data_IF_224309680652
#
_entry.id   IF_224309680652
#
_cell.length_a   1.000
_cell.length_b   1.000
_cell.length_c   1.000
_cell.angle_alpha   90.00
_cell.angle_beta   90.00
_cell.angle_gamma   90.00
#
_symmetry.space_group_name_H-M   'P 1'
#
loop_
_entity.id
_entity.type
_entity.pdbx_description
1 polymer ?
#
# COMPACT_ATOMS: atom_id res chain seq x y z
N UNK A 1 1.82 -32.31 -4.11
CA UNK A 1 2.62 -31.44 -4.76
C UNK A 1 1.62 -29.93 -4.39
N UNK A 2 2.57 -28.34 -4.01
CA UNK A 2 1.87 -28.04 -4.05
C UNK A 2 1.66 -26.88 -5.25
N UNK A 3 0.48 -25.92 -5.41
CA UNK A 3 0.85 -25.23 -6.30
C UNK A 3 0.07 -23.71 -5.94
N UNK A 4 0.24 -22.81 -6.62
CA UNK A 4 -0.06 -21.18 -6.71
C UNK A 4 -1.20 -20.86 -7.01
N UNK A 5 -2.27 -20.65 -6.29
CA UNK A 5 -3.74 -20.28 -6.82
C UNK A 5 -3.86 -19.01 -6.40
N UNK A 6 -4.36 -17.97 -7.87
CA UNK A 6 -4.70 -16.73 -7.14
C UNK A 6 -6.50 -17.12 -7.21
N UNK A 7 -6.43 -15.78 -6.16
CA UNK A 7 -7.92 -15.48 -5.23
C UNK A 7 -8.49 -14.52 -4.70
N UNK A 8 -9.18 -14.12 -5.27
CA UNK A 8 -10.43 -13.27 -5.03
C UNK A 8 -11.83 -13.11 -4.62
N UNK A 9 -12.25 -11.61 -4.35
CA UNK A 9 -13.32 -12.06 -3.29
C UNK A 9 -14.40 -12.75 -4.73
N UNK A 10 -15.55 -13.28 -4.64
CA UNK A 10 -16.51 -14.14 -5.50
C UNK A 10 -16.99 -12.72 -5.86
N UNK A 11 -17.36 -11.46 -4.95
CA UNK A 11 -18.30 -10.31 -5.60
C UNK A 11 -17.53 -10.04 -6.72
N UNK A 12 -16.28 -9.74 -6.25
CA UNK A 12 -15.41 -9.23 -7.56
C UNK A 12 -15.35 -9.54 -8.80
N UNK A 13 -15.47 -11.23 -8.87
CA UNK A 13 -15.38 -11.70 -9.91
C UNK A 13 -16.38 -12.37 -10.85
N UNK A 14 -17.65 -11.68 -9.62
CA UNK A 14 -18.83 -11.69 -10.61
C UNK A 14 -19.41 -9.85 -10.48
N UNK A 15 -19.00 -9.71 -11.66
CA UNK A 15 -19.89 -7.95 -11.53
C UNK A 15 -21.04 -8.26 -11.15
N UNK A 16 -21.66 -8.18 -9.91
CA UNK A 16 -22.98 -8.25 -9.55
C UNK A 16 -23.52 -7.15 -9.71
N UNK A 17 -24.79 -7.58 -10.85
CA UNK A 17 -25.57 -6.37 -11.40
C UNK A 17 -26.74 -7.38 -11.70
N UNK A 18 -26.80 -8.39 -11.23
CA UNK A 18 -27.84 -9.86 -11.78
C UNK A 18 -29.25 -9.61 -11.29
N UNK A 19 -29.01 -9.72 -10.08
CA UNK A 19 -31.10 -9.45 -9.26
C UNK A 19 -30.87 -9.02 -8.13
N UNK A 20 -30.28 -8.01 -8.11
CA UNK A 20 -29.95 -6.89 -6.80
C UNK A 20 -30.93 -7.49 -5.58
N UNK A 21 -30.01 -8.97 -5.35
CA UNK A 21 -30.57 -9.65 -4.21
C UNK A 21 -30.25 -9.15 -3.15
N UNK A 22 -31.13 -8.93 -1.70
CA UNK A 22 -31.31 -8.53 -0.66
C UNK A 22 -30.88 -9.63 0.32
N UNK A 23 -30.56 -10.37 0.78
CA UNK A 23 -31.09 -11.32 1.36
C UNK A 23 -29.77 -11.88 2.41
N UNK A 24 -29.94 -11.95 3.62
CA UNK A 24 -28.55 -12.01 4.43
C UNK A 24 -27.79 -13.61 3.99
N UNK A 25 -28.32 -14.64 3.42
CA UNK A 25 -27.41 -15.83 3.04
C UNK A 25 -26.74 -14.89 1.73
N UNK A 26 -27.26 -13.82 1.03
CA UNK A 26 -26.23 -13.39 0.02
C UNK A 26 -25.05 -12.44 0.81
N UNK A 27 -25.42 -11.44 1.31
CA UNK A 27 -24.33 -11.09 2.17
C UNK A 27 -23.28 -11.69 2.68
N UNK A 28 -23.68 -13.15 3.49
CA UNK A 28 -22.49 -14.17 3.44
C UNK A 28 -21.83 -14.02 2.52
N UNK A 29 -22.42 -15.06 1.63
CA UNK A 29 -22.05 -15.51 0.10
C UNK A 29 -20.65 -13.71 -0.57
N UNK A 30 -21.20 -13.04 -0.15
CA UNK A 30 -19.99 -11.57 -0.84
C UNK A 30 -18.82 -11.94 0.36
N UNK A 31 -18.69 -12.29 1.20
CA UNK A 31 -17.63 -12.76 2.02
C UNK A 31 -16.58 -13.70 1.76
N UNK A 32 -17.25 -14.70 0.35
CA UNK A 32 -16.42 -15.65 0.13
C UNK A 32 -15.45 -15.16 -1.31
N UNK A 33 -14.09 -16.25 -0.67
CA UNK A 33 -13.40 -16.24 -1.67
C UNK A 33 -13.73 -17.26 -2.67
N UNK A 34 -13.10 -16.84 -3.94
CA UNK A 34 -12.99 -17.66 -5.54
C UNK A 34 -11.68 -17.45 -5.96
N UNK A 35 -11.56 -18.80 -7.06
CA UNK A 35 -9.95 -18.60 -7.98
C UNK A 35 -10.41 -17.66 -8.70
N UNK A 36 -9.35 -16.63 -8.99
CA UNK A 36 -9.27 -15.77 -10.20
C UNK A 36 -8.51 -16.92 -11.34
N UNK A 37 -9.85 -17.24 -12.28
CA UNK A 37 -10.11 -17.89 -13.41
C UNK A 37 -9.05 -17.05 -14.48
N UNK A 38 -9.16 -16.09 -14.73
CA UNK A 38 -8.54 -14.70 -15.59
C UNK A 38 -6.91 -14.65 -15.72
N UNK A 39 -6.30 -14.43 -14.37
CA UNK A 39 -4.78 -14.39 -14.40
C UNK A 39 -4.33 -13.42 -15.08
N UNK A 40 -5.45 -12.29 -16.31
CA UNK A 40 -4.74 -11.20 -16.69
C UNK A 40 -4.61 -10.26 -16.13
N UNK A 41 -4.09 -10.04 -15.25
CA UNK A 41 -2.73 -8.90 -15.65
C UNK A 41 -2.85 -7.20 -15.68
N UNK A 42 -4.55 -7.04 -15.48
CA UNK A 42 -4.61 -5.64 -15.54
C UNK A 42 -5.57 -5.06 -14.07
N UNK A 43 -5.28 -4.84 -13.37
CA UNK A 43 -6.03 -4.51 -12.05
C UNK A 43 -5.71 -5.47 -10.79
N UNK A 44 -5.08 -6.67 -10.93
CA UNK A 44 -5.50 -7.80 -9.77
C UNK A 44 -5.45 -7.38 -8.50
N UNK A 45 -6.66 -7.07 -7.46
CA UNK A 45 -6.73 -6.83 -6.57
C UNK A 45 -6.45 -7.78 -5.36
N UNK A 46 -6.61 -9.51 -5.58
CA UNK A 46 -6.48 -10.50 -5.04
C UNK A 46 -5.25 -10.84 -4.70
N UNK A 47 -5.19 -12.01 -4.30
CA UNK A 47 -3.61 -12.24 -3.52
C UNK A 47 -3.41 -14.19 -3.89
N UNK A 48 -1.75 -14.27 -3.59
CA UNK A 48 -1.91 -15.77 -4.24
C UNK A 48 -1.48 -16.33 -2.73
N UNK A 49 -2.22 -17.63 -3.01
CA UNK A 49 -2.07 -19.15 -2.19
C UNK A 49 -1.80 -20.03 -2.34
N UNK A 50 -0.63 -20.70 -1.77
CA UNK A 50 -0.04 -22.40 -1.64
C UNK A 50 -1.35 -23.30 -1.25
N UNK A 51 -1.43 -24.35 -2.30
CA UNK A 51 -2.47 -24.95 -1.65
C UNK A 51 -1.76 -26.03 -2.48
N UNK A 52 -2.34 -27.68 -2.15
CA UNK A 52 -2.17 -28.76 -2.26
C UNK A 52 -3.02 -28.62 -4.26
N UNK A 53 -2.47 -29.48 -4.91
CA UNK A 53 -2.89 -29.61 -6.54
C UNK A 53 -4.47 -30.01 -6.41
N UNK A 54 -4.87 -31.12 -5.75
CA UNK A 54 -6.53 -31.15 -5.58
C UNK A 54 -7.14 -30.43 -4.51
N UNK A 55 -6.72 -29.40 -3.86
CA UNK A 55 -7.48 -28.39 -3.11
C UNK A 55 -7.76 -27.24 -4.01
N UNK A 56 -7.20 -27.30 -4.97
CA UNK A 56 -6.67 -26.04 -6.18
C UNK A 56 -7.31 -26.38 -7.08
N UNK A 57 -7.73 -27.30 -7.51
CA UNK A 57 -8.36 -27.80 -9.27
C UNK A 57 -10.10 -28.15 -8.26
N UNK A 58 -10.21 -28.27 -7.18
CA UNK A 58 -11.71 -28.65 -7.04
C UNK A 58 -11.99 -26.92 -6.85
N UNK A 59 -11.10 -26.17 -5.97
CA UNK A 59 -12.03 -24.74 -6.15
C UNK A 59 -11.95 -24.04 -7.26
N UNK A 60 -10.97 -24.48 -8.45
CA UNK A 60 -11.06 -24.22 -9.61
C UNK A 60 -12.25 -24.06 -10.10
N UNK A 61 -12.70 -25.16 -10.00
CA UNK A 61 -14.15 -26.41 -10.72
C UNK A 61 -15.29 -25.67 -9.71
N UNK A 62 -15.22 -25.64 -9.06
CA UNK A 62 -16.25 -24.81 -7.73
C UNK A 62 -16.46 -23.81 -8.65
N UNK A 63 -15.30 -22.60 -8.86
CA UNK A 63 -15.58 -21.41 -9.40
C UNK A 63 -15.85 -21.71 -10.67
N UNK A 64 -15.64 -22.37 -11.44
CA UNK A 64 -16.03 -22.46 -13.00
C UNK A 64 -17.25 -22.28 -13.15
N UNK A 65 -17.78 -23.51 -12.26
CA UNK A 65 -19.28 -23.72 -12.02
C UNK A 65 -20.13 -22.22 -11.23
N UNK A 66 -19.92 -22.11 -10.62
CA UNK A 66 -20.60 -20.79 -10.39
C UNK A 66 -20.85 -19.57 -10.77
N UNK A 67 -19.22 -19.61 -11.77
CA UNK A 67 -19.55 -18.32 -12.60
C UNK A 67 -20.46 -18.64 -13.62
N UNK A 68 -20.73 -19.76 -14.16
CA UNK A 68 -21.14 -20.33 -15.57
C UNK A 68 -22.74 -20.36 -15.12
N UNK A 69 -23.17 -21.13 -13.70
CA UNK A 69 -24.37 -20.44 -13.81
C UNK A 69 -24.47 -19.38 -13.76
N UNK A 70 -24.16 -18.21 -13.34
CA UNK A 70 -24.48 -17.24 -12.96
C UNK A 70 -24.53 -15.99 -14.39
N UNK A 71 -23.80 -16.50 -14.93
CA UNK A 71 -23.58 -16.01 -16.41
C UNK A 71 -24.89 -16.62 -17.30
N UNK A 72 -25.46 -18.07 -16.99
CA UNK A 72 -26.37 -18.45 -17.62
C UNK A 72 -27.92 -17.85 -17.27
N UNK A 73 -27.88 -17.35 -16.05
CA UNK A 73 -28.80 -16.53 -15.63
C UNK A 73 -29.11 -15.71 -15.99
N UNK A 74 -28.13 -14.65 -15.68
CA UNK A 74 -27.83 -12.95 -16.32
C UNK A 74 -28.29 -13.01 -17.65
N UNK A 75 -27.49 -13.95 -18.52
CA UNK A 75 -28.82 -14.33 -19.70
C UNK A 75 -29.72 -13.96 -20.48
N UNK A 76 -30.37 -15.27 -19.57
CA UNK A 76 -31.92 -15.53 -19.43
C UNK A 76 -33.04 -14.34 -18.82
N UNK A 77 -32.17 -13.75 -17.61
CA UNK A 77 -32.51 -12.26 -17.31
C UNK A 77 -33.05 -10.90 -18.64
N UNK A 78 -31.57 -10.95 -19.05
CA UNK A 78 -31.45 -9.63 -19.95
C UNK A 78 -32.73 -10.28 -21.42
N UNK A 79 -32.55 -11.33 -21.78
CA UNK A 79 -33.31 -12.11 -22.44
C UNK A 79 -34.90 -11.74 -22.38
N UNK A 80 -35.46 -12.23 -20.98
CA UNK A 80 -36.35 -12.03 -20.36
C UNK A 80 -37.28 -10.55 -20.62
N UNK A 81 -36.05 -9.77 -19.82
CA UNK A 81 -36.48 -7.65 -19.86
C UNK A 81 -36.36 -7.67 -21.11
N UNK A 82 -35.98 -8.13 -22.08
CA UNK A 82 -35.57 -7.66 -23.73
C UNK A 82 -36.90 -7.88 -24.15
N UNK A 83 -37.60 -8.87 -23.86
CA UNK A 83 -39.57 -9.12 -24.23
C UNK A 83 -40.01 -8.62 -23.60
N UNK A 84 -39.85 -8.05 -22.21
CA UNK A 84 -40.77 -6.76 -21.55
C UNK A 84 -40.47 -5.42 -21.87
N UNK A 85 -39.61 -4.88 -22.96
CA UNK A 85 -39.29 -4.04 -23.93
C UNK A 85 -40.81 -3.38 -25.18
N UNK A 86 -40.89 -2.24 -25.04
CA UNK A 86 -42.55 -1.70 -25.44
C UNK A 86 -41.80 -1.69 -27.14
N UNK A 87 -42.44 -2.51 -28.15
CA UNK A 87 -42.32 -2.56 -29.31
C UNK A 87 -42.98 -1.33 -29.92
N UNK A 88 -42.14 -0.83 -30.94
CA UNK A 88 -42.66 0.99 -31.27
C UNK A 88 -44.00 1.06 -32.45
N UNK A 89 -45.04 1.55 -32.24
CA UNK A 89 -46.22 1.97 -33.11
C UNK A 89 -47.73 1.99 -32.15
N UNK A 90 -48.42 2.70 -32.60
CA UNK A 90 -49.02 3.68 -31.84
C UNK A 90 -50.22 2.51 -31.57
N UNK A 91 -51.23 1.74 -32.55
CA UNK A 91 -51.78 0.55 -32.58
C UNK A 91 -51.76 -0.74 -31.71
N UNK A 92 -49.82 -0.66 -31.51
CA UNK A 92 -49.31 -2.03 -31.09
C UNK A 92 -49.31 -1.67 -29.75
N UNK A 93 -49.56 -0.26 -29.25
CA UNK A 93 -49.29 0.48 -27.83
C UNK A 93 -50.43 -0.18 -26.83
N UNK A 94 -51.73 -0.59 -27.19
CA UNK A 94 -52.87 -1.23 -26.50
C UNK A 94 -52.87 -2.63 -26.29
N UNK A 95 -52.41 -3.12 -27.36
CA UNK A 95 -52.41 -4.39 -27.36
C UNK A 95 -51.06 -5.11 -26.81
N UNK A 96 -50.19 -4.18 -26.77
CA UNK A 96 -48.56 -4.21 -26.03
C UNK A 96 -48.94 -4.02 -23.89
N UNK A 97 -50.05 -3.38 -24.07
CA UNK A 97 -50.37 -2.99 -22.49
C UNK A 97 -50.59 -4.12 -22.00
N UNK A 98 -51.85 -4.45 -22.66
CA UNK A 98 -52.38 -5.96 -22.50
C UNK A 98 -51.79 -7.31 -22.04
N UNK A 99 -50.91 -7.12 -23.29
CA UNK A 99 -49.70 -8.38 -23.46
C UNK A 99 -48.73 -8.41 -22.28
N UNK A 100 -48.24 -7.06 -21.64
CA UNK A 100 -47.35 -6.54 -21.15
C UNK A 100 -47.90 -6.99 -19.85
N UNK A 101 -48.69 -7.32 -19.07
CA UNK A 101 -49.14 -7.50 -17.88
C UNK A 101 -48.74 -9.24 -17.43
N UNK A 102 -49.59 -10.15 -18.83
CA UNK A 102 -49.08 -11.66 -19.09
C UNK A 102 -47.80 -11.89 -18.90
N UNK A 103 -46.83 -11.54 -19.60
CA UNK A 103 -45.54 -11.18 -19.65
C UNK A 103 -44.76 -11.03 -18.45
N UNK A 104 -45.44 -9.86 -17.91
CA UNK A 104 -44.78 -9.52 -16.17
C UNK A 104 -44.77 -10.83 -15.64
N UNK A 105 -45.80 -11.27 -15.44
CA UNK A 105 -46.25 -12.27 -14.27
C UNK A 105 -45.32 -13.64 -14.82
N UNK A 106 -45.19 -13.71 -16.02
CA UNK A 106 -44.21 -14.80 -16.80
C UNK A 106 -42.69 -15.02 -16.33
N UNK A 107 -42.37 -13.13 -16.59
CA UNK A 107 -41.31 -12.98 -15.84
C UNK A 107 -40.89 -12.90 -14.53
N UNK A 108 -42.17 -12.58 -13.61
CA UNK A 108 -42.12 -12.44 -12.42
C UNK A 108 -41.65 -14.25 -11.65
N UNK A 109 -42.28 -14.82 -11.99
CA UNK A 109 -42.33 -16.67 -12.10
C UNK A 109 -41.09 -16.75 -12.55
N UNK A 110 -40.29 -16.34 -13.67
CA UNK A 110 -39.21 -17.14 -14.43
C UNK A 110 -38.44 -16.20 -13.36
N UNK A 111 -37.71 -15.26 -12.90
CA UNK A 111 -37.21 -14.91 -11.56
C UNK A 111 -37.38 -15.13 -10.52
N UNK A 112 -38.43 -15.75 -9.80
CA UNK A 112 -38.01 -16.64 -8.70
C UNK A 112 -37.17 -17.77 -8.66
N UNK A 113 -37.65 -18.38 -9.62
CA UNK A 113 -36.82 -19.86 -10.21
C UNK A 113 -35.39 -19.23 -10.74
N UNK A 114 -35.26 -18.11 -11.48
CA UNK A 114 -33.89 -17.83 -11.70
C UNK A 114 -32.59 -17.12 -10.31
N UNK A 115 -33.49 -16.61 -9.43
CA UNK A 115 -33.15 -16.51 -7.85
C UNK A 115 -32.89 -18.06 -7.00
N UNK A 116 -33.52 -18.68 -7.16
CA UNK A 116 -33.25 -20.27 -6.53
C UNK A 116 -31.97 -20.68 -7.28
N UNK A 117 -31.67 -20.72 -8.44
CA UNK A 117 -31.00 -21.43 -9.29
C UNK A 117 -29.62 -20.78 -8.51
N UNK A 118 -29.26 -19.27 -8.42
CA UNK A 118 -28.22 -18.18 -8.22
C UNK A 118 -28.58 -18.99 -6.44
N UNK A 119 -28.85 -18.73 -5.64
CA UNK A 119 -28.92 -19.33 -4.48
C UNK A 119 -28.21 -21.01 -4.16
N UNK A 120 -29.38 -21.66 -5.47
CA UNK A 120 -28.67 -23.26 -5.17
C UNK A 120 -26.76 -23.34 -5.85
N UNK A 121 -26.58 -22.81 -6.92
CA UNK A 121 -25.00 -22.52 -7.24
C UNK A 121 -24.34 -21.65 -6.22
N UNK A 122 -24.65 -21.07 -5.56
CA UNK A 122 -23.54 -20.41 -4.61
C UNK A 122 -23.79 -21.28 -3.02
N UNK A 123 -24.58 -21.97 -3.15
CA UNK A 123 -24.47 -23.66 -2.06
C UNK A 123 -23.43 -24.61 -2.08
N UNK A 124 -23.78 -24.65 -3.55
CA UNK A 124 -22.48 -25.62 -3.95
C UNK A 124 -21.01 -25.32 -4.14
N UNK A 125 -21.13 -23.97 -4.39
CA UNK A 125 -19.68 -23.40 -4.29
C UNK A 125 -19.26 -23.19 -2.93
N UNK A 126 -20.45 -22.84 -1.98
CA UNK A 126 -20.23 -22.78 -0.81
C UNK A 126 -19.81 -24.02 -0.40
N UNK A 127 -20.26 -25.11 -0.58
CA UNK A 127 -20.03 -26.47 0.30
C UNK A 127 -18.64 -27.43 -0.27
N UNK A 128 -18.56 -26.98 -1.91
CA UNK A 128 -17.73 -27.38 -2.39
C UNK A 128 -16.37 -26.96 -2.12
N UNK A 129 -16.00 -25.39 -2.14
CA UNK A 129 -14.99 -24.19 -1.75
C UNK A 129 -14.54 -23.97 -0.35
N UNK A 130 -15.49 -24.74 1.06
CA UNK A 130 -15.81 -24.53 2.44
C UNK A 130 -14.59 -23.87 2.71
N UNK A 131 -13.66 -24.66 2.45
CA UNK A 131 -11.97 -24.39 3.08
C UNK A 131 -11.64 -23.07 2.77
N UNK A 132 -11.71 -23.11 1.29
CA UNK A 132 -11.11 -21.71 0.43
C UNK A 132 -11.22 -20.49 1.54
N UNK A 133 -12.38 -20.40 2.16
CA UNK A 133 -12.42 -19.15 2.66
C UNK A 133 -11.32 -18.89 4.04
N UNK A 134 -11.34 -20.28 4.82
CA UNK A 134 -10.38 -20.33 5.67
C UNK A 134 -9.02 -20.54 5.55
N UNK A 135 -8.61 -21.29 4.32
CA UNK A 135 -7.53 -20.85 4.17
C UNK A 135 -6.85 -19.58 3.45
N UNK A 136 -7.89 -19.02 2.96
CA UNK A 136 -7.19 -17.86 2.51
C UNK A 136 -7.22 -16.72 3.85
N UNK A 137 -7.82 -16.84 4.73
CA UNK A 137 -7.55 -16.48 6.33
C UNK A 137 -6.12 -16.56 6.98
N UNK A 138 -5.96 -17.91 6.97
CA UNK A 138 -5.16 -18.08 7.89
C UNK A 138 -3.62 -17.49 7.09
N UNK A 139 -3.62 -18.28 5.78
CA UNK A 139 -2.67 -17.60 4.78
C UNK A 139 -2.25 -16.03 5.24
N UNK A 140 -3.18 -15.01 4.87
CA UNK A 140 -3.23 -13.67 5.27
C UNK A 140 -2.36 -13.37 6.97
N UNK A 141 -3.19 -14.14 7.77
CA UNK A 141 -2.37 -14.09 8.96
C UNK A 141 -0.93 -14.14 9.08
N UNK A 142 -0.68 -15.09 9.00
CA UNK A 142 0.59 -15.93 8.47
C UNK A 142 1.44 -14.93 7.88
N UNK A 143 1.07 -14.46 6.48
CA UNK A 143 1.62 -13.44 5.96
C UNK A 143 1.72 -12.05 6.71
N UNK A 144 0.67 -11.71 7.43
CA UNK A 144 0.89 -10.88 8.24
C UNK A 144 2.25 -10.73 9.54
N UNK A 145 2.19 -11.98 10.46
CA UNK A 145 3.30 -12.51 11.28
C UNK A 145 4.75 -12.38 11.00
N UNK A 146 4.58 -13.16 9.86
CA UNK A 146 5.73 -13.24 8.99
C UNK A 146 6.29 -11.81 8.86
N UNK A 147 5.49 -10.58 8.51
CA UNK A 147 6.05 -9.50 7.63
C UNK A 147 5.92 -8.53 9.42
N UNK A 148 4.98 -8.58 10.25
CA UNK A 148 5.33 -7.83 11.50
C UNK A 148 6.92 -8.17 12.32
N UNK A 149 6.95 -9.67 11.94
CA UNK A 149 7.98 -10.30 12.87
C UNK A 149 9.74 -9.80 11.80
N UNK A 150 9.40 -9.27 10.30
CA UNK A 150 10.61 -8.74 9.70
C UNK A 150 10.52 -7.62 9.76
N UNK A 151 9.80 -6.80 10.07
CA UNK A 151 9.37 -5.43 10.09
C UNK A 151 10.28 -5.19 11.91
N UNK A 152 9.80 -6.10 12.78
CA UNK A 152 10.55 -5.80 14.01
C UNK A 152 12.25 -6.45 14.39
N UNK A 153 12.45 -7.06 12.90
CA UNK A 153 13.93 -7.39 13.47
C UNK A 153 14.50 -6.08 12.37
N UNK A 154 14.19 -6.09 11.56
CA UNK A 154 14.56 -4.63 10.66
C UNK A 154 15.06 -3.34 11.73
N UNK A 155 13.54 -3.16 12.40
CA UNK A 155 13.69 -2.30 13.77
C UNK A 155 14.75 -2.42 14.63
N UNK A 156 14.95 -3.72 15.12
CA UNK A 156 16.24 -4.07 16.09
C UNK A 156 17.15 -3.94 15.58
N UNK A 157 17.86 -4.11 14.49
CA UNK A 157 19.01 -4.53 13.50
C UNK A 157 19.34 -2.93 13.26
N UNK A 158 18.14 -2.16 12.97
CA UNK A 158 18.74 0.16 12.85
C UNK A 158 19.13 -0.06 14.10
N UNK A 159 18.16 0.19 15.05
CA UNK A 159 18.73 0.48 16.73
C UNK A 159 19.97 -0.18 17.28
N UNK A 160 20.25 -1.24 16.81
CA UNK A 160 21.87 -2.08 17.45
C UNK A 160 22.67 -1.36 16.56
N UNK A 161 22.50 -0.94 15.18
CA UNK A 161 23.44 -0.32 14.20
C UNK A 161 23.72 1.05 14.94
N UNK A 162 22.79 1.63 15.24
CA UNK A 162 22.88 3.24 15.88
C UNK A 162 23.44 3.10 17.27
N UNK A 163 23.42 2.22 17.84
CA UNK A 163 23.93 1.46 19.34
C UNK A 163 25.01 1.67 19.24
N UNK A 164 25.45 0.30 18.20
CA UNK A 164 27.00 0.58 17.55
C UNK A 164 28.11 1.59 17.51
N UNK A 165 27.40 2.76 17.29
CA UNK A 165 27.69 3.77 16.35
C UNK A 165 27.84 5.32 17.77
N UNK A 166 27.21 4.67 19.08
CA UNK A 166 27.24 5.19 19.80
C UNK A 166 28.69 5.35 20.92
N UNK A 167 28.95 3.95 20.76
CA UNK A 167 30.70 3.74 21.31
C UNK A 167 31.66 3.51 20.96
N UNK A 168 31.28 3.23 19.58
CA UNK A 168 32.16 2.43 18.61
C UNK A 168 32.67 3.53 17.07
N UNK A 169 33.92 3.03 16.41
CA UNK A 169 33.93 3.96 14.91
C UNK A 169 33.38 3.33 13.60
N UNK A 170 31.98 3.54 13.67
CA UNK A 170 31.39 2.84 12.75
C UNK A 170 30.77 3.99 11.71
N UNK A 171 30.75 5.48 12.03
CA UNK A 171 30.01 6.35 11.72
C UNK A 171 30.75 7.03 9.87
N UNK A 172 30.09 7.26 8.93
CA UNK A 172 30.89 7.97 7.75
C UNK A 172 30.23 9.12 7.59
N UNK A 173 31.17 9.92 6.72
CA UNK A 173 30.88 11.11 6.11
C UNK A 173 31.17 11.00 4.77
N UNK A 174 30.78 12.85 3.90
CA UNK A 174 31.30 13.38 2.95
C UNK A 174 30.73 14.56 2.98
N UNK A 175 31.59 15.48 2.00
CA UNK A 175 31.27 16.93 1.96
C UNK A 175 31.55 17.17 0.60
N UNK A 176 30.33 17.86 0.26
CA UNK A 176 29.62 17.90 -0.94
C UNK A 176 29.53 19.13 -1.59
N UNK A 177 29.01 19.76 -2.50
CA UNK A 177 28.41 20.85 -2.89
C UNK A 177 26.79 19.84 -3.24
N UNK A 178 25.59 20.63 -2.44
CA UNK A 178 24.11 20.69 -2.48
C UNK A 178 23.67 21.57 -2.61
N UNK A 179 22.84 21.76 -4.32
CA UNK A 179 21.94 22.96 -4.08
C UNK A 179 22.72 24.39 -4.12
N UNK A 180 24.06 24.54 -4.45
CA UNK A 180 24.73 25.67 -4.38
C UNK A 180 25.15 25.32 -2.57
N UNK A 181 25.21 24.87 -2.13
CA UNK A 181 25.85 24.91 -0.67
C UNK A 181 26.52 23.80 -0.37
N UNK A 182 27.58 24.00 0.56
CA UNK A 182 28.65 23.12 1.21
C UNK A 182 27.27 21.98 2.16
N UNK A 183 27.56 20.97 1.93
CA UNK A 183 26.63 20.33 2.59
C UNK A 183 27.71 18.98 3.36
N UNK A 184 27.66 18.89 4.35
CA UNK A 184 28.08 17.64 5.11
C UNK A 184 27.29 16.68 5.42
N UNK A 185 27.42 15.24 4.66
CA UNK A 185 26.53 13.99 4.83
C UNK A 185 26.71 13.36 5.40
N UNK A 186 25.76 12.56 6.06
CA UNK A 186 26.51 11.92 7.61
C UNK A 186 25.67 10.17 7.15
N UNK A 187 26.33 9.61 7.48
CA UNK A 187 25.19 8.17 7.66
C UNK A 187 26.12 6.92 8.12
N UNK A 188 25.51 6.11 8.31
CA UNK A 188 25.75 4.50 9.36
C UNK A 188 25.61 3.31 8.15
N UNK A 189 26.83 3.19 7.21
CA UNK A 189 27.31 2.20 6.34
C UNK A 189 26.53 0.69 6.67
N UNK A 190 26.20 0.67 8.07
CA UNK A 190 25.89 -0.79 8.56
C UNK A 190 24.12 -1.12 8.20
N UNK A 191 23.68 0.43 7.81
CA UNK A 191 21.92 0.94 8.01
C UNK A 191 21.87 1.24 5.84
N UNK A 192 23.03 1.50 5.57
CA UNK A 192 23.21 1.60 3.75
C UNK A 192 24.15 1.04 3.31
N UNK A 193 24.24 -0.66 3.45
CA UNK A 193 25.56 -1.07 2.88
C UNK A 193 26.01 -0.83 1.40
N UNK A 194 25.03 -0.71 0.79
CA UNK A 194 24.95 -0.27 -0.81
C UNK A 194 24.95 0.71 -1.58
N UNK A 195 24.24 2.29 -0.48
CA UNK A 195 24.27 3.35 -1.29
C UNK A 195 25.87 4.38 -0.40
N UNK A 196 26.66 4.26 -1.19
CA UNK A 196 27.62 5.33 -1.21
C UNK A 196 27.20 6.96 -1.95
N UNK A 197 27.03 7.69 -1.09
CA UNK A 197 26.68 9.11 -1.97
C UNK A 197 27.59 9.41 -3.09
N UNK A 198 27.01 10.16 -3.98
CA UNK A 198 28.24 10.64 -4.79
C UNK A 198 28.62 12.18 -4.44
N UNK A 199 29.58 12.76 -4.85
CA UNK A 199 30.03 13.80 -5.08
C UNK A 199 31.12 14.37 -4.23
N UNK A 200 32.00 13.60 -3.39
CA UNK A 200 32.99 14.10 -2.06
C UNK A 200 33.98 12.82 -2.30
N UNK A 201 35.46 12.87 -1.24
CA UNK A 201 36.02 12.03 -0.82
C UNK A 201 34.94 11.34 0.69
N UNK A 202 34.59 10.44 0.38
CA UNK A 202 34.37 9.02 1.97
C UNK A 202 35.04 9.27 2.91
N UNK A 203 34.62 9.78 3.92
CA UNK A 203 35.65 9.17 5.30
C UNK A 203 34.74 8.26 5.88
N UNK A 204 35.25 7.01 6.62
CA UNK A 204 34.30 6.09 7.32
C UNK A 204 35.58 5.73 8.29
N UNK A 205 34.76 4.57 9.39
CA UNK A 205 35.48 4.86 10.56
C UNK A 205 35.59 5.43 11.55
N UNK A 206 34.27 6.26 11.62
CA UNK A 206 34.25 7.31 12.67
C UNK A 206 33.74 7.39 13.85
N UNK A 207 34.28 7.74 15.09
CA UNK A 207 33.36 7.47 16.19
C UNK A 207 32.44 8.85 15.82
N UNK A 208 31.10 9.01 16.67
CA UNK A 208 30.09 10.16 16.55
C UNK A 208 30.66 11.33 16.72
N UNK A 209 31.34 11.85 17.79
CA UNK A 209 32.13 12.83 18.09
C UNK A 209 33.40 13.44 17.30
N UNK A 210 34.22 12.24 16.34
CA UNK A 210 34.80 13.04 15.45
C UNK A 210 34.22 13.57 13.86
N UNK A 211 32.51 12.85 13.60
CA UNK A 211 31.90 13.40 12.94
C UNK A 211 31.12 14.43 13.48
N UNK A 212 30.58 15.06 14.70
CA UNK A 212 30.76 16.11 15.20
C UNK A 212 31.84 17.31 14.98
N UNK A 213 33.12 16.90 15.84
CA UNK A 213 34.24 18.03 15.50
C UNK A 213 34.71 18.02 13.72
N UNK A 214 34.18 16.87 12.66
CA UNK A 214 34.01 17.46 11.26
C UNK A 214 33.31 19.11 11.02
N UNK A 215 31.81 18.44 11.82
CA UNK A 215 30.35 19.30 11.86
C UNK A 215 31.23 21.22 12.16
N UNK A 216 32.25 20.97 12.86
CA UNK A 216 32.01 21.95 13.80
C UNK A 216 33.10 23.04 13.45
N UNK A 217 34.38 21.90 12.60
CA UNK A 217 35.60 21.91 11.60
C UNK A 217 34.96 23.34 9.86
N UNK A 218 33.80 22.17 9.38
CA UNK A 218 33.34 22.80 8.36
C UNK A 218 32.74 24.13 8.71
N UNK A 219 31.85 24.17 9.86
CA UNK A 219 31.15 25.45 10.12
C UNK A 219 31.83 26.62 10.40
N UNK A 220 33.39 26.45 10.75
CA UNK A 220 34.31 27.53 11.22
C UNK A 220 34.74 28.13 9.77
N UNK A 221 34.87 27.27 8.34
CA UNK A 221 34.67 27.69 7.54
C UNK A 221 33.80 28.56 6.90
N UNK A 222 32.99 27.72 7.05
CA UNK A 222 31.65 28.57 6.17
C UNK A 222 30.47 28.35 7.22
N UNK A 223 29.79 29.06 7.78
CA UNK A 223 28.40 29.05 8.95
C UNK A 223 27.45 28.46 8.09
N UNK A 224 27.54 28.50 7.14
CA UNK A 224 26.08 28.14 6.31
C UNK A 224 26.28 26.63 5.45
N UNK A 225 27.16 25.81 6.08
CA UNK A 225 27.19 24.59 5.96
C UNK A 225 25.88 24.18 6.27
N UNK A 226 25.30 23.09 5.41
CA UNK A 226 24.19 22.48 5.80
C UNK A 226 24.74 21.17 6.05
N UNK A 227 23.81 20.49 7.27
CA UNK A 227 24.14 19.11 7.96
C UNK A 227 22.79 17.97 7.84
N UNK A 228 23.10 17.22 6.83
CA UNK A 228 22.27 16.00 6.28
C UNK A 228 22.74 14.76 6.71
N UNK A 229 21.45 14.29 7.17
CA UNK A 229 21.61 12.23 7.26
C UNK A 229 20.90 11.91 6.10
N UNK A 230 21.86 10.87 5.59
CA UNK A 230 20.66 10.11 4.55
C UNK A 230 19.53 9.10 5.26
N UNK A 231 18.84 9.20 4.69
CA UNK A 231 17.29 9.01 4.86
C UNK A 231 16.83 7.55 5.73
N UNK A 232 17.75 6.58 5.22
CA UNK A 232 17.35 5.23 6.83
C UNK A 232 18.62 5.65 7.68
N UNK A 233 19.26 6.41 7.38
CA UNK A 233 20.26 6.62 8.82
C UNK A 233 19.85 7.58 9.61
N UNK A 234 19.06 8.42 9.09
CA UNK A 234 17.74 9.27 10.25
C UNK A 234 16.53 8.74 10.36
N UNK A 235 16.56 7.42 9.73
CA UNK A 235 15.04 7.13 10.61
C UNK A 235 15.68 5.91 11.48
N UNK A 236 16.40 5.58 11.63
CA UNK A 236 17.83 4.36 12.75
C UNK A 236 17.59 5.24 13.84
N UNK A 237 18.60 6.80 13.57
CA UNK A 237 18.36 7.92 14.68
C UNK A 237 17.14 7.95 15.06
N UNK A 238 16.13 8.13 15.07
CA UNK A 238 14.57 8.33 15.15
C UNK A 238 14.42 6.90 16.05
N UNK A 239 14.15 6.02 15.57
CA UNK A 239 14.02 4.73 16.07
C UNK A 239 14.79 4.43 17.13
N UNK A 240 15.93 4.54 17.35
CA UNK A 240 16.87 4.30 18.58
C UNK A 240 16.71 5.56 19.45
N UNK A 241 15.99 6.72 19.23
CA UNK A 241 15.75 7.18 20.39
C UNK A 241 14.48 7.22 20.57
N UNK A 242 13.44 6.79 20.32
CA UNK A 242 12.18 6.52 20.55
C UNK A 242 12.61 5.25 21.48
N UNK A 243 13.43 4.43 20.84
CA UNK A 243 13.41 3.52 21.53
C UNK A 243 13.70 3.53 23.07
N UNK A 244 14.87 4.50 23.34
CA UNK A 244 15.33 5.20 24.35
C UNK A 244 14.52 5.72 24.95
N UNK A 245 13.93 6.81 24.62
CA UNK A 245 13.19 7.64 25.49
C UNK A 245 12.12 7.31 25.83
N UNK A 246 11.36 5.71 25.64
CA UNK A 246 10.18 5.50 25.55
C UNK A 246 8.82 6.78 24.36
N UNK A 247 9.36 7.87 24.13
CA UNK A 247 7.97 8.85 23.60
C UNK A 247 9.02 9.57 22.41
N UNK A 248 8.02 9.70 21.25
CA UNK A 248 8.59 10.55 20.48
C UNK A 248 8.71 11.79 21.08
N UNK A 249 9.78 12.66 20.08
CA UNK A 249 10.39 14.00 20.68
C UNK A 249 9.41 15.04 20.03
N UNK A 250 8.85 16.21 20.59
CA UNK A 250 8.66 17.14 19.65
C UNK A 250 9.75 17.54 18.51
N UNK A 251 9.29 18.28 17.11
CA UNK A 251 10.70 19.13 16.70
C UNK A 251 11.26 17.58 15.58
N UNK A 252 12.41 18.59 15.11
CA UNK A 252 12.98 17.31 14.10
C UNK A 252 13.59 16.38 14.76
N UNK A 253 13.12 15.54 15.13
CA UNK A 253 13.68 14.07 16.06
C UNK A 253 14.85 13.54 15.68
N UNK A 254 15.88 13.98 14.16
CA UNK A 254 16.92 13.91 13.52
C UNK A 254 17.97 14.66 14.37
N UNK A 255 17.63 15.66 14.67
CA UNK A 255 18.53 16.88 15.32
C UNK A 255 18.17 16.57 16.83
N UNK A 256 17.20 15.86 17.49
CA UNK A 256 17.40 15.27 18.94
C UNK A 256 17.91 14.06 19.08
N UNK A 257 17.80 13.18 18.07
CA UNK A 257 18.51 12.14 18.57
C UNK A 257 20.07 12.02 17.98
N UNK A 258 20.69 12.90 17.05
CA UNK A 258 21.99 13.59 17.35
C UNK A 258 22.68 14.18 18.66
N UNK A 259 21.87 14.52 19.34
CA UNK A 259 22.10 15.97 20.22
C UNK A 259 22.00 14.90 21.36
N UNK A 260 21.39 13.91 21.70
CA UNK A 260 21.33 12.95 22.61
C UNK A 260 22.46 11.58 21.76
N UNK A 261 23.18 11.36 20.98
CA UNK A 261 24.46 10.60 20.68
C UNK A 261 25.49 11.50 21.06
N UNK A 262 25.65 12.79 20.89
CA UNK A 262 26.54 13.51 20.62
C UNK A 262 26.74 14.47 21.99
N UNK A 263 25.91 14.99 22.48
CA UNK A 263 25.57 16.18 23.33
C UNK A 263 25.33 17.42 22.83
N UNK A 264 25.77 17.50 21.46
CA UNK A 264 25.51 19.00 21.05
C UNK A 264 24.23 19.16 19.92
N UNK A 265 23.26 19.95 20.21
CA UNK A 265 22.82 20.68 19.16
C UNK A 265 22.80 21.11 18.11
N UNK A 266 23.04 20.59 16.71
CA UNK A 266 23.03 20.88 15.33
C UNK A 266 21.58 21.77 14.39
N UNK A 267 22.03 22.83 14.23
CA UNK A 267 21.01 22.98 13.47
C UNK A 267 21.38 22.64 12.35
N UNK A 268 20.86 21.91 10.98
CA UNK A 268 20.23 21.24 9.89
C UNK A 268 20.98 22.27 8.96
N UNK A 269 19.97 23.22 8.95
CA UNK A 269 20.07 24.41 7.76
C UNK A 269 19.86 25.22 7.95
N UNK A 270 21.51 25.88 7.59
CA UNK A 270 21.66 27.51 8.20
C UNK A 270 21.58 28.62 6.65
N UNK A 271 20.81 29.51 6.91
CA UNK A 271 20.44 30.15 5.36
C UNK A 271 21.41 31.12 5.34
N UNK A 272 21.99 31.27 4.31
CA UNK A 272 22.63 33.13 4.30
C UNK A 272 21.80 34.22 4.16
N UNK A 273 22.20 35.08 4.82
CA UNK A 273 21.18 36.26 4.97
C UNK A 273 20.60 36.29 3.60
N UNK A 274 19.60 36.90 3.39
CA UNK A 274 18.52 37.09 2.03
C UNK A 274 18.29 35.87 1.61
N UNK A 275 18.96 34.58 1.40
CA UNK A 275 18.06 33.17 0.44
C UNK A 275 17.08 32.89 0.98
N UNK A 276 16.97 32.92 2.34
CA UNK A 276 15.49 32.75 2.64
C UNK A 276 14.55 33.21 2.12
N UNK A 277 14.51 34.47 2.14
CA UNK A 277 13.43 35.46 1.36
C UNK A 277 13.57 35.58 0.05
N UNK A 278 14.97 35.11 -0.63
CA UNK A 278 14.70 35.05 -2.12
C UNK A 278 14.10 33.07 -2.58
N UNK A 279 14.14 32.65 -1.84
CA UNK A 279 13.53 31.19 -1.96
C UNK A 279 11.73 31.54 -1.52
N UNK A 280 11.36 31.94 -0.49
CA UNK A 280 10.17 32.59 -0.54
C UNK A 280 9.47 33.04 -1.78
N UNK A 281 10.33 34.38 -2.08
CA UNK A 281 9.58 35.82 -3.08
C UNK A 281 10.00 34.43 -4.23
N UNK A 282 10.45 33.72 -4.72
CA UNK A 282 10.91 32.88 -5.73
C UNK A 282 9.89 31.75 -6.04
N UNK A 283 9.22 30.98 -4.91
CA UNK A 283 7.98 29.90 -4.93
C UNK A 283 6.62 31.07 -4.46
N UNK A 284 6.86 32.63 -4.40
CA UNK A 284 5.61 32.81 -4.22
C UNK A 284 5.22 33.93 -5.80
N UNK A 285 6.15 34.14 -6.54
CA UNK A 285 6.64 34.47 -7.84
C UNK A 285 6.08 33.45 -8.82
N UNK A 286 6.63 32.02 -8.92
CA UNK A 286 6.03 31.27 -10.03
C UNK A 286 4.97 30.70 -9.25
N UNK A 287 3.93 31.25 -10.25
CA UNK A 287 2.54 30.50 -10.55
C UNK A 287 1.99 29.51 -10.03
N UNK A 288 2.63 28.10 -8.98
CA UNK A 288 2.64 27.00 -8.70
C UNK A 288 0.80 26.79 -7.92
N UNK A 289 -0.21 26.67 -8.95
CA UNK A 289 -1.38 26.50 -8.39
C UNK A 289 -0.92 25.15 -8.02
N UNK A 290 -2.01 24.49 -7.18
CA UNK A 290 -2.07 23.22 -6.26
C UNK A 290 -1.69 22.09 -6.98
N UNK A 291 -0.71 21.83 -7.19
CA UNK A 291 0.16 20.83 -8.15
C UNK A 291 1.32 19.46 -7.27
N UNK A 292 0.64 18.44 -7.01
CA UNK A 292 1.20 17.23 -6.92
C UNK A 292 2.80 17.02 -6.29
N UNK A 293 2.58 16.18 -4.98
CA UNK A 293 3.18 15.95 -3.93
C UNK A 293 5.08 15.39 -4.15
N UNK A 294 5.18 15.57 -5.25
CA UNK A 294 6.88 15.26 -5.41
C UNK A 294 7.85 16.23 -4.87
N UNK A 295 7.80 17.65 -4.64
CA UNK A 295 8.99 18.58 -3.89
C UNK A 295 7.99 18.92 -2.85
N UNK A 296 7.56 18.52 -2.02
CA UNK A 296 7.23 18.66 -0.55
C UNK A 296 8.44 18.99 0.13
N UNK A 297 8.85 20.43 0.85
CA UNK A 297 10.00 20.05 2.17
C UNK A 297 9.34 18.82 2.83
N UNK A 298 8.46 18.65 2.79
CA UNK A 298 8.49 17.18 3.98
C UNK A 298 9.28 16.03 3.81
N UNK A 299 10.38 16.17 3.09
CA UNK A 299 11.65 15.05 3.05
C UNK A 299 12.08 15.38 4.34
N UNK A 300 12.12 17.15 4.56
CA UNK A 300 12.54 17.18 5.73
C UNK A 300 11.45 16.79 7.18
N UNK A 301 11.28 15.64 7.35
CA UNK A 301 10.33 15.57 8.50
C UNK A 301 10.24 16.80 9.76
N UNK A 302 8.58 16.81 9.70
CA UNK A 302 8.35 17.98 11.17
C UNK A 302 6.86 18.30 10.23
N UNK A 303 5.94 17.38 11.22
CA UNK A 303 4.75 18.58 10.32
C UNK A 303 4.28 19.20 11.75
N UNK A 304 3.36 20.43 11.89
CA UNK A 304 3.47 21.09 12.46
C UNK A 304 1.95 20.59 13.35
#
# INVERSE_FOLDING_TARGET
>A
MDVDVWYQKLWEAIRVSVLNLRDDEIEQIRDLYCVDLDNRGTGFRGGRLRAPAGDADRWREATRAVVAALRSVQERDLEARGRLAPQYGVRDALRWRLRRGRLRREYEAQRAAMEDEVRAAYRAFRDTAADLTPSVAAWRERQAHEQREREARRLAERIAAVRAGVDGPVWAYLVRDYAGHGQVLIWLPAVEPHEEPQGGEVRRGLTVHEVQRVIEQERSRDPYVWIGWTERTAEAMRDWHTDRAGERAPGDERVTAWAALTGAVVDPVVWRPGELEQLRASRANRGYGPSSNYWSPSTFGGSF
#
